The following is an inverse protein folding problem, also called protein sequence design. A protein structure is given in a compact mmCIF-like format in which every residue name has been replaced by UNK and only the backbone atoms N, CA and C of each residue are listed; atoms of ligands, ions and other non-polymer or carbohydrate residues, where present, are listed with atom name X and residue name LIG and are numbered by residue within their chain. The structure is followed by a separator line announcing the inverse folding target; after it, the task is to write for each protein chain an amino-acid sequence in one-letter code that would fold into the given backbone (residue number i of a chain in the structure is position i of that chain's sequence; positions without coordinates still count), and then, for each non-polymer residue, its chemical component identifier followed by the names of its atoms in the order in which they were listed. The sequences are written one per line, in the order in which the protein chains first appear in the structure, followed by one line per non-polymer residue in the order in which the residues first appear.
data_IF_780343731156
#
_entry.id   IF_780343731156
#
_cell.length_a   1.000
_cell.length_b   1.000
_cell.length_c   1.000
_cell.angle_alpha   90.00
_cell.angle_beta   90.00
_cell.angle_gamma   90.00
#
_symmetry.space_group_name_H-M   'P 1'
#
loop_
_entity.id
_entity.type
_entity.pdbx_description
1 polymer ?
#
# COMPACT_ATOMS: atom_id res chain seq x y z
N UNK A 1 8.61 -21.98 -0.31
CA UNK A 1 7.98 -22.65 -0.83
C UNK A 1 7.75 -22.44 -2.79
N UNK A 2 8.58 -23.19 -3.35
CA UNK A 2 8.79 -23.39 -4.60
C UNK A 2 7.29 -23.77 -5.33
N UNK A 3 6.44 -22.72 -5.83
CA UNK A 3 4.93 -22.90 -6.11
C UNK A 3 5.10 -23.20 -7.52
N UNK A 4 4.19 -25.04 -8.03
CA UNK A 4 4.10 -25.33 -9.41
C UNK A 4 3.72 -24.15 -10.18
N UNK A 5 3.76 -22.76 -10.26
CA UNK A 5 2.87 -21.57 -10.93
C UNK A 5 3.14 -21.98 -12.54
N UNK A 6 2.45 -22.81 -13.14
CA UNK A 6 2.79 -22.63 -14.78
C UNK A 6 1.29 -22.44 -14.84
N UNK A 7 1.29 -21.95 -16.49
CA UNK A 7 0.51 -21.47 -17.23
C UNK A 7 -1.08 -22.14 -16.68
N UNK A 8 -1.28 -23.41 -16.35
CA UNK A 8 -2.66 -24.14 -16.31
C UNK A 8 -3.09 -24.35 -15.33
N UNK A 9 -2.24 -24.59 -13.84
CA UNK A 9 -2.38 -23.91 -12.50
C UNK A 9 -2.96 -23.14 -12.41
N UNK A 10 -2.41 -21.15 -12.75
CA UNK A 10 -2.88 -20.35 -12.68
C UNK A 10 -4.70 -20.31 -12.86
N UNK A 11 -5.07 -21.25 -13.85
CA UNK A 11 -6.15 -21.27 -14.38
C UNK A 11 -7.35 -22.61 -13.99
N UNK A 12 -6.68 -23.20 -13.33
CA UNK A 12 -6.99 -24.68 -12.88
C UNK A 12 -7.23 -24.89 -11.47
N UNK A 13 -6.21 -24.52 -10.86
CA UNK A 13 -5.38 -25.01 -9.43
C UNK A 13 -6.13 -24.20 -8.12
N UNK A 14 -5.32 -24.52 -7.47
CA UNK A 14 -5.72 -24.23 -5.83
C UNK A 14 -4.38 -23.33 -5.26
N UNK A 15 -4.87 -22.74 -4.19
CA UNK A 15 -4.06 -22.30 -3.50
C UNK A 15 -4.40 -22.26 -2.05
N UNK A 16 -3.47 -22.80 -1.24
CA UNK A 16 -3.65 -23.02 0.01
C UNK A 16 -2.62 -21.89 0.89
N UNK A 17 -2.69 -21.11 1.84
CA UNK A 17 -1.29 -20.14 2.61
C UNK A 17 -1.77 -21.39 3.89
N UNK A 18 -0.66 -21.95 4.14
CA UNK A 18 -0.28 -22.85 5.20
C UNK A 18 -0.10 -22.06 6.07
N UNK A 19 -0.63 -22.23 7.46
CA UNK A 19 -0.49 -20.88 8.41
C UNK A 19 -1.14 -19.87 8.75
N UNK A 20 -1.84 -19.33 7.26
CA UNK A 20 -2.60 -18.74 7.20
C UNK A 20 -3.53 -18.64 8.32
N UNK A 21 -4.15 -17.17 9.23
CA UNK A 21 -5.31 -16.90 9.84
C UNK A 21 -6.15 -16.02 9.71
N UNK A 22 -7.13 -15.98 9.09
CA UNK A 22 -8.42 -15.42 8.64
C UNK A 22 -8.83 -14.45 9.37
N UNK A 23 -8.59 -12.88 9.57
CA UNK A 23 -8.88 -11.82 10.54
C UNK A 23 -10.46 -12.01 10.35
N UNK A 24 -11.25 -12.67 9.74
CA UNK A 24 -12.93 -12.53 9.79
C UNK A 24 -12.96 -13.69 9.37
N UNK A 25 -12.52 -14.72 9.69
CA UNK A 25 -12.76 -16.28 9.92
C UNK A 25 -12.99 -16.95 8.60
N UNK A 26 -13.09 -16.09 7.44
CA UNK A 26 -13.42 -15.68 6.11
C UNK A 26 -12.25 -17.30 5.41
N UNK A 27 -12.63 -18.41 5.04
CA UNK A 27 -11.51 -19.50 4.50
C UNK A 27 -10.93 -18.83 3.20
N UNK A 28 -11.41 -18.04 2.44
CA UNK A 28 -11.12 -17.20 1.19
C UNK A 28 -10.15 -16.09 0.94
N UNK A 29 -9.70 -15.97 2.59
CA UNK A 29 -8.34 -14.92 2.86
C UNK A 29 -7.17 -15.66 2.91
N UNK A 30 -7.59 -17.04 3.43
CA UNK A 30 -6.31 -18.36 3.38
C UNK A 30 -6.00 -19.04 2.40
N UNK A 31 -7.22 -19.10 1.30
CA UNK A 31 -7.37 -20.15 -0.30
C UNK A 31 -8.20 -19.43 -1.19
N UNK A 32 -7.56 -19.88 -2.25
CA UNK A 32 -7.99 -19.10 -3.54
C UNK A 32 -8.31 -20.49 -4.23
N UNK A 33 -9.32 -20.36 -5.10
CA UNK A 33 -9.09 -21.39 -6.06
C UNK A 33 -10.08 -20.72 -7.97
N UNK A 34 -9.06 -21.31 -8.68
CA UNK A 34 -9.15 -21.03 -9.96
C UNK A 34 -11.16 -21.63 -10.79
N UNK A 35 -11.74 -20.52 -10.95
CA UNK A 35 -12.80 -20.62 -11.41
C UNK A 35 -13.19 -19.48 -12.53
N UNK A 36 -13.78 -20.67 -13.70
CA UNK A 36 -14.49 -19.38 -14.58
C UNK A 36 -13.51 -18.29 -15.27
N UNK A 37 -13.88 -17.03 -14.78
CA UNK A 37 -13.02 -15.81 -14.64
C UNK A 37 -11.84 -15.87 -13.88
N UNK A 38 -12.03 -16.18 -12.31
CA UNK A 38 -10.90 -16.12 -11.40
C UNK A 38 -10.12 -16.67 -11.66
N UNK A 39 -8.86 -16.72 -11.41
CA UNK A 39 -7.60 -17.17 -11.40
C UNK A 39 -6.31 -17.60 -10.04
N UNK A 40 -5.95 -17.88 -9.82
CA UNK A 40 -4.67 -17.95 -8.93
C UNK A 40 -4.05 -16.47 -9.07
N UNK A 41 -3.44 -15.77 -7.97
CA UNK A 41 -2.71 -14.72 -8.26
C UNK A 41 -1.32 -15.21 -9.14
N UNK A 42 -0.82 -14.04 -10.21
CA UNK A 42 -0.21 -14.60 -11.43
C UNK A 42 1.29 -13.98 -11.05
N UNK A 43 1.16 -13.28 -9.51
CA UNK A 43 2.54 -13.35 -8.87
C UNK A 43 2.76 -13.44 -7.20
N UNK A 44 3.86 -13.65 -7.24
CA UNK A 44 4.26 -14.30 -6.18
C UNK A 44 5.16 -13.22 -5.01
N UNK A 45 4.28 -12.23 -4.05
CA UNK A 45 5.17 -11.14 -3.55
C UNK A 45 5.38 -12.27 -1.79
N UNK A 46 6.14 -10.98 -1.65
CA UNK A 46 6.78 -10.89 0.40
C UNK A 46 6.33 -9.99 0.87
N UNK A 47 5.60 -10.11 2.40
CA UNK A 47 5.25 -9.37 2.85
C UNK A 47 5.63 -9.43 4.70
N UNK A 48 6.43 -8.86 4.95
CA UNK A 48 6.84 -8.79 6.38
C UNK A 48 6.61 -8.12 7.61
N UNK A 49 6.16 -8.44 8.65
CA UNK A 49 5.74 -7.49 9.83
C UNK A 49 6.18 -7.70 11.11
N UNK A 50 6.46 -6.71 11.71
CA UNK A 50 7.20 -6.90 13.20
C UNK A 50 5.54 -7.50 14.44
N UNK A 51 4.64 -7.75 14.17
CA UNK A 51 3.29 -7.75 14.86
C UNK A 51 3.31 -8.57 15.99
N UNK A 52 3.98 -9.77 15.96
CA UNK A 52 4.68 -10.43 17.66
C UNK A 52 5.86 -10.51 17.52
N UNK A 53 6.82 -9.34 17.39
CA UNK A 53 8.24 -8.95 17.59
C UNK A 53 8.37 -7.63 18.17
N UNK A 54 7.47 -6.63 17.64
CA UNK A 54 7.95 -5.57 17.59
C UNK A 54 6.73 -4.52 18.05
N UNK A 55 5.95 -3.50 18.48
CA UNK A 55 5.30 -2.80 17.93
C UNK A 55 5.52 -1.23 19.50
N UNK A 56 5.45 -0.43 18.85
CA UNK A 56 5.49 1.10 19.47
C UNK A 56 4.25 1.71 19.24
N UNK A 57 3.99 2.77 20.32
CA UNK A 57 3.43 4.15 19.95
C UNK A 57 3.85 5.52 20.13
N UNK A 58 3.84 6.28 19.07
CA UNK A 58 4.17 7.66 18.82
C UNK A 58 6.05 7.01 18.76
N UNK A 59 6.84 7.74 18.26
CA UNK A 59 8.37 7.97 17.94
C UNK A 59 8.32 8.49 16.74
N UNK A 60 9.59 8.03 16.46
CA UNK A 60 10.19 8.14 14.96
C UNK A 60 10.12 6.67 14.37
N UNK A 61 10.31 6.45 12.63
CA UNK A 61 10.48 5.14 12.39
C UNK A 61 10.99 5.95 11.37
N UNK A 62 12.33 5.49 10.80
CA UNK A 62 13.20 5.84 9.34
C UNK A 62 13.62 4.15 9.26
N UNK A 63 13.19 4.57 7.68
CA UNK A 63 13.45 3.02 6.64
C UNK A 63 14.74 3.65 5.86
N UNK A 64 15.30 3.56 5.40
CA UNK A 64 16.44 3.26 4.55
C UNK A 64 16.08 1.99 3.41
N UNK A 65 15.59 2.35 2.19
CA UNK A 65 15.52 1.49 1.30
C UNK A 65 15.66 1.88 0.02
N UNK A 66 15.80 0.88 -1.26
CA UNK A 66 15.31 1.64 -2.60
C UNK A 66 14.33 0.61 -3.35
N UNK A 67 13.23 1.10 -3.46
CA UNK A 67 11.99 1.01 -3.72
C UNK A 67 11.94 0.69 -5.24
N UNK A 68 10.98 -0.97 -5.40
CA UNK A 68 11.12 -1.43 -6.51
C UNK A 68 10.64 -0.74 -7.46
N UNK A 69 11.05 -0.95 -9.12
CA UNK A 69 10.94 -0.54 -10.20
C UNK A 69 10.73 -1.34 -11.31
N UNK A 70 9.45 -0.70 -11.76
CA UNK A 70 8.30 -1.55 -13.08
C UNK A 70 7.15 -1.17 -12.94
N UNK A 71 6.45 -1.78 -13.88
CA UNK A 71 4.71 -1.21 -14.40
C UNK A 71 4.02 -2.35 -13.01
N UNK A 72 3.46 -1.53 -12.90
CA UNK A 72 2.34 -1.96 -12.03
C UNK A 72 2.81 -2.73 -10.75
N UNK A 73 3.71 -1.94 -10.19
CA UNK A 73 4.40 -2.50 -8.57
C UNK A 73 4.47 -1.46 -7.96
N UNK A 74 3.96 -1.79 -6.64
CA UNK A 74 3.97 -0.38 -5.33
C UNK A 74 5.26 -1.03 -4.17
N UNK A 75 5.54 -0.70 -3.29
CA UNK A 75 5.96 -0.93 -2.52
C UNK A 75 5.18 -0.64 -1.04
N UNK A 76 4.87 -1.13 -0.14
CA UNK A 76 4.90 -1.16 1.19
C UNK A 76 5.43 -1.00 2.31
N UNK A 77 5.63 0.23 2.78
CA UNK A 77 6.34 0.82 4.04
C UNK A 77 5.00 1.26 4.95
N UNK A 78 4.62 0.66 5.89
CA UNK A 78 3.53 0.79 6.39
C UNK A 78 3.30 0.73 8.05
N UNK A 79 2.88 1.58 8.82
CA UNK A 79 2.51 0.98 10.29
C UNK A 79 0.95 0.65 10.41
N UNK A 80 1.41 -0.18 10.64
CA UNK A 80 -0.60 -1.11 11.03
C UNK A 80 -0.68 -1.59 12.23
N UNK A 81 -2.37 -1.44 12.71
CA UNK A 81 -2.22 -1.32 13.72
C UNK A 81 -2.11 -2.93 15.31
N UNK A 82 -1.52 -2.81 15.97
CA UNK A 82 -1.70 -4.01 16.70
C UNK A 82 -2.82 -4.71 17.14
N UNK A 83 -3.51 -3.97 17.05
CA UNK A 83 -4.64 -4.21 17.65
C UNK A 83 -5.80 -3.66 16.61
N UNK A 84 -7.05 -4.40 16.65
CA UNK A 84 -7.94 -3.54 15.93
C UNK A 84 -9.15 -3.13 17.02
N UNK A 85 -9.01 -1.97 17.91
CA UNK A 85 -9.22 -1.36 18.99
C UNK A 85 -10.20 -0.91 18.53
N UNK A 86 -10.31 0.49 17.43
CA UNK A 86 -11.40 0.54 16.85
C UNK A 86 -12.47 -0.74 16.23
N UNK A 87 -12.16 -1.38 15.63
CA UNK A 87 -12.45 -2.53 14.35
C UNK A 87 -11.74 -2.44 13.75
N UNK A 88 -11.79 -3.61 12.93
CA UNK A 88 -11.40 -3.98 11.70
C UNK A 88 -11.48 -3.67 10.13
N UNK A 89 -12.84 -3.38 9.89
CA UNK A 89 -13.68 -3.24 9.04
C UNK A 89 -13.35 -1.69 8.45
N UNK A 90 -13.54 -1.64 7.31
CA UNK A 90 -12.99 -0.34 6.17
C UNK A 90 -11.67 0.50 7.18
N UNK A 91 -10.25 -0.11 7.72
CA UNK A 91 -9.90 0.29 8.38
C UNK A 91 -10.25 1.29 9.24
N UNK A 92 -10.98 0.75 9.95
CA UNK A 92 -11.34 1.54 11.18
C UNK A 92 -10.23 1.88 12.38
N UNK A 93 -9.39 0.90 12.63
CA UNK A 93 -8.33 1.07 13.15
C UNK A 93 -7.01 1.95 12.67
N UNK A 94 -7.05 2.42 11.63
CA UNK A 94 -6.37 3.16 10.79
C UNK A 94 -4.97 2.45 10.29
N UNK A 95 -4.52 3.16 9.34
CA UNK A 95 -3.09 2.85 8.68
C UNK A 95 -1.97 4.20 8.60
N UNK A 96 -0.91 3.80 8.72
CA UNK A 96 -0.15 5.14 8.63
C UNK A 96 0.56 4.70 7.16
N UNK A 97 1.27 5.28 6.23
CA UNK A 97 2.01 4.76 5.37
C UNK A 97 3.07 6.10 5.19
N UNK A 98 4.19 5.22 5.17
CA UNK A 98 5.79 5.83 5.47
C UNK A 98 6.13 6.17 3.94
N UNK A 99 5.93 5.37 3.30
CA UNK A 99 6.01 5.78 1.54
C UNK A 99 5.79 4.91 1.08
N UNK A 100 4.97 5.03 0.18
CA UNK A 100 4.71 4.77 -1.26
C UNK A 100 4.77 5.14 -2.68
N UNK A 101 5.03 4.62 -4.10
CA UNK A 101 5.48 5.52 -4.93
C UNK A 101 4.51 4.31 -6.01
N UNK A 102 3.82 4.48 -7.27
CA UNK A 102 3.77 3.80 -8.28
C UNK A 102 4.99 3.41 -8.90
N UNK A 103 5.68 2.53 -9.32
CA UNK A 103 7.29 2.11 -9.23
C UNK A 103 7.36 1.97 -10.65
N UNK A 104 5.87 2.86 -11.74
CA UNK A 104 6.28 2.66 -13.04
C UNK A 104 7.39 3.83 -13.89
N UNK A 105 7.92 3.60 -14.41
CA UNK A 105 9.36 4.46 -14.88
C UNK A 105 8.24 6.11 -15.18
N UNK A 106 7.24 5.78 -16.29
CA UNK A 106 6.21 6.53 -16.34
C UNK A 106 4.68 6.03 -16.51
N UNK A 107 3.87 6.86 -15.99
CA UNK A 107 2.65 7.05 -15.47
C UNK A 107 1.81 8.22 -14.95
N UNK A 108 0.74 8.23 -16.34
CA UNK A 108 0.18 9.08 -16.18
C UNK A 108 -1.98 8.51 -15.81
N UNK A 109 -2.39 10.05 -15.15
CA UNK A 109 -3.80 9.84 -15.50
C UNK A 109 -4.27 10.09 -16.61
N UNK A 110 -5.53 9.97 -16.87
CA UNK A 110 -6.60 10.40 -17.78
C UNK A 110 -6.52 11.39 -18.11
N UNK A 111 -6.32 12.40 -16.99
CA UNK A 111 -6.29 13.47 -17.21
C UNK A 111 -4.97 14.40 -17.32
N UNK A 112 -4.02 13.45 -17.34
CA UNK A 112 -2.18 13.66 -17.69
C UNK A 112 -1.51 13.96 -16.59
N UNK A 113 -2.31 13.56 -15.42
CA UNK A 113 -1.53 13.88 -14.30
C UNK A 113 -0.10 12.67 -13.98
N UNK A 114 1.33 13.35 -13.80
CA UNK A 114 2.19 12.21 -13.44
C UNK A 114 1.99 12.00 -12.60
N UNK A 115 1.67 10.08 -11.81
CA UNK A 115 1.52 9.33 -10.84
C UNK A 115 2.85 8.72 -10.57
N UNK A 116 3.97 9.16 -10.95
CA UNK A 116 4.40 7.65 -11.55
C UNK A 116 5.83 7.72 -10.12
N UNK A 117 7.08 6.62 -10.15
CA UNK A 117 8.16 6.92 -9.25
C UNK A 117 8.46 8.04 -9.07
N UNK A 118 8.02 9.21 -9.64
CA UNK A 118 8.81 10.12 -9.22
C UNK A 118 7.75 11.31 -8.26
N UNK A 119 6.38 10.75 -7.86
CA UNK A 119 5.86 11.09 -6.79
C UNK A 119 6.09 10.20 -5.44
N UNK A 120 6.41 10.71 -4.81
CA UNK A 120 6.38 9.61 -3.40
C UNK A 120 4.84 10.33 -2.33
N UNK A 121 4.81 9.36 -1.99
CA UNK A 121 3.20 9.62 -1.29
C UNK A 121 3.37 9.12 0.41
N UNK A 122 2.79 9.45 1.73
CA UNK A 122 3.22 9.05 2.65
C UNK A 122 1.77 10.00 3.66
N UNK A 123 1.47 8.96 4.52
CA UNK A 123 -0.04 9.79 5.24
C UNK A 123 -0.68 8.90 6.32
N UNK A 124 -1.66 9.70 6.84
CA UNK A 124 -2.72 8.59 6.95
C UNK A 124 -3.57 7.95 6.03
N UNK A 125 -4.23 6.54 6.12
CA UNK A 125 -5.40 5.75 5.41
C UNK A 125 -6.41 5.58 6.77
N UNK A 126 -7.63 5.88 6.88
CA UNK A 126 -8.56 5.38 7.23
C UNK A 126 -9.94 5.01 6.98
N UNK A 127 -10.44 4.67 5.42
CA UNK A 127 -11.02 3.86 5.06
C UNK A 127 -10.40 3.16 3.25
N UNK A 128 -10.79 1.79 2.66
CA UNK A 128 -10.76 1.70 1.50
C UNK A 128 -11.69 1.88 0.28
N UNK A 129 -12.51 3.05 1.02
CA UNK A 129 -13.15 3.52 -0.34
C UNK A 129 -12.27 4.09 -1.17
N UNK A 130 -12.33 4.33 -2.19
CA UNK A 130 -11.55 4.84 -3.28
C UNK A 130 -11.23 5.99 -3.44
N UNK A 131 -12.28 6.85 -3.17
CA UNK A 131 -11.96 8.75 -3.33
C UNK A 131 -11.83 9.07 -2.24
N UNK A 132 -11.61 8.69 -0.87
CA UNK A 132 -11.98 9.11 0.34
C UNK A 132 -10.59 8.39 0.79
N UNK A 133 -9.71 7.17 0.33
CA UNK A 133 -8.53 6.49 0.97
C UNK A 133 -7.12 7.73 1.01
N UNK A 134 -7.12 8.24 -0.62
CA UNK A 134 -5.96 9.19 -0.13
C UNK A 134 -6.00 10.71 0.22
N UNK A 135 -7.39 10.76 0.61
CA UNK A 135 -7.88 12.65 1.41
C UNK A 135 -6.58 13.00 2.42
N UNK A 136 -5.62 11.98 3.02
CA UNK A 136 -4.62 12.57 3.96
C UNK A 136 -3.27 12.00 3.48
N UNK A 137 -3.10 11.50 2.53
CA UNK A 137 -1.80 11.20 1.84
C UNK A 137 -1.01 12.68 1.47
N UNK A 138 0.07 13.11 1.71
CA UNK A 138 0.74 14.00 1.14
C UNK A 138 1.71 13.67 0.25
N UNK A 139 1.80 14.20 -0.45
CA UNK A 139 2.93 14.04 -1.57
C UNK A 139 4.28 14.41 -1.69
N UNK A 140 5.02 14.02 -2.39
CA UNK A 140 6.35 15.03 -2.61
C UNK A 140 7.27 14.69 -3.88
N UNK A 141 7.63 15.48 -4.58
CA UNK A 141 7.42 15.08 -5.86
C UNK A 141 9.19 15.46 -6.37
N UNK A 142 10.40 14.60 -6.98
CA UNK A 142 11.26 14.72 -7.42
C UNK A 142 11.43 14.89 -8.98
N UNK A 143 12.54 15.44 -9.57
CA UNK A 143 12.94 14.79 -10.97
C UNK A 143 13.26 13.45 -11.31
N UNK A 144 14.33 12.82 -10.04
CA UNK A 144 14.28 11.47 -9.88
C UNK A 144 13.77 10.63 -9.21
N UNK A 145 13.78 9.25 -10.28
CA UNK A 145 12.47 8.11 -9.66
C UNK A 145 12.99 7.86 -7.88
N UNK A 146 12.09 7.54 -7.30
CA UNK A 146 12.76 7.10 -6.05
C UNK A 146 12.77 5.52 -5.50
N UNK A 147 13.08 5.00 -7.08
CA UNK A 147 13.57 3.67 -7.15
C UNK A 147 15.21 3.51 -7.66
N UNK A 148 15.68 5.07 -8.01
CA UNK A 148 16.62 4.64 -8.70
C UNK A 148 18.03 4.75 -7.71
N UNK A 149 18.12 5.32 -6.32
CA UNK A 149 18.44 5.17 -5.13
C UNK A 149 18.21 4.96 -3.75
N UNK A 150 19.01 4.33 -3.06
CA UNK A 150 18.74 4.43 -1.49
C UNK A 150 17.94 5.77 -0.91
N UNK A 151 16.49 5.51 -0.22
CA UNK A 151 16.28 7.24 0.43
C UNK A 151 16.09 6.29 1.46
N UNK A 152 15.88 7.84 2.81
CA UNK A 152 15.46 6.99 3.90
C UNK A 152 13.94 7.88 4.23
N UNK A 153 13.07 6.86 3.97
CA UNK A 153 11.94 7.64 4.55
C UNK A 153 11.78 7.08 5.76
N UNK A 154 10.98 8.29 6.37
CA UNK A 154 10.99 8.46 7.83
C UNK A 154 9.27 9.35 8.04
N UNK A 155 9.17 8.52 9.24
CA UNK A 155 7.81 9.29 9.88
C UNK A 155 7.47 9.44 11.11
N UNK A 156 7.89 10.82 11.79
CA UNK A 156 7.44 11.44 12.87
C UNK A 156 6.23 10.92 13.78
N UNK A 157 5.73 10.57 14.90
CA UNK A 157 4.43 10.05 15.20
C UNK A 157 4.69 10.61 16.46
N UNK A 158 3.70 12.05 16.64
CA UNK A 158 3.40 12.59 18.33
C UNK A 158 2.14 12.07 18.42
N UNK A 159 1.43 12.44 19.54
CA UNK A 159 0.18 12.77 20.36
C UNK A 159 -0.56 13.59 19.15
N UNK A 160 -0.32 14.58 18.65
CA UNK A 160 -1.01 15.90 18.01
C UNK A 160 -0.52 15.93 17.21
N UNK A 161 0.39 15.32 15.67
CA UNK A 161 0.89 15.30 14.93
C UNK A 161 1.73 14.11 14.22
N UNK A 162 1.32 14.15 12.83
CA UNK A 162 2.30 13.35 12.13
C UNK A 162 3.05 14.11 11.13
N UNK A 163 4.52 13.75 11.21
CA UNK A 163 5.28 14.83 10.49
C UNK A 163 6.20 13.08 9.15
N UNK A 164 6.02 13.50 7.86
CA UNK A 164 6.69 12.44 6.96
C UNK A 164 8.02 13.76 6.44
N UNK A 165 9.04 11.97 6.42
CA UNK A 165 10.09 12.90 5.59
C UNK A 165 10.84 12.23 4.85
N UNK A 166 11.96 12.66 3.75
CA UNK A 166 12.16 11.94 2.98
C UNK A 166 14.08 12.54 2.98
N UNK A 167 14.79 11.44 3.86
CA UNK A 167 16.32 11.86 3.43
C UNK A 167 16.53 13.05 4.05
N UNK A 168 15.86 13.06 5.54
CA UNK A 168 15.69 14.32 6.90
C UNK A 168 15.05 15.41 6.24
N UNK A 169 14.53 15.48 5.19
CA UNK A 169 13.43 16.63 4.78
C UNK A 169 11.93 16.32 5.38
N UNK A 170 11.58 17.09 5.70
CA UNK A 170 9.87 17.17 6.05
C UNK A 170 9.59 17.74 4.88
N UNK A 171 8.49 16.69 4.04
CA UNK A 171 7.88 17.73 3.25
C UNK A 171 6.19 17.98 3.41
N UNK A 172 5.70 16.81 4.82
CA UNK A 172 4.75 17.34 4.99
C UNK A 172 4.57 17.24 6.57
N UNK A 173 3.31 17.98 7.19
CA UNK A 173 2.90 17.04 8.81
C UNK A 173 1.28 17.19 8.30
N UNK A 174 1.01 16.28 8.96
CA UNK A 174 -1.24 16.16 9.94
C UNK A 174 -0.82 16.58 11.16
N UNK A 175 -1.97 17.33 11.24
CA UNK A 175 -2.54 17.95 12.37
C UNK A 175 -3.94 18.04 12.58
N UNK A 176 -4.67 17.27 11.35
CA UNK A 176 -5.85 16.89 11.28
C UNK A 176 -6.41 16.01 12.23
N UNK A 177 -7.78 16.66 12.34
CA UNK A 177 -8.45 16.17 12.94
C UNK A 177 -9.61 15.18 12.35
N UNK A 178 -9.29 13.85 12.68
CA UNK A 178 -9.79 12.69 11.68
C UNK A 178 -11.43 12.46 11.43
N UNK A 179 -11.70 12.52 12.92
CA UNK A 179 -12.85 12.14 13.44
C UNK A 179 -14.24 13.18 12.53
N UNK A 180 -13.83 14.67 12.84
CA UNK A 180 -14.82 14.91 11.89
C UNK A 180 -14.94 15.50 10.29
N UNK A 181 -13.99 14.94 9.91
CA UNK A 181 -13.47 14.79 8.60
C UNK A 181 -14.34 13.17 7.84
N UNK A 182 -14.24 12.03 9.01
CA UNK A 182 -15.00 11.22 8.75
C UNK A 182 -16.81 11.12 9.01
N UNK A 183 -17.17 11.40 9.81
CA UNK A 183 -18.17 12.13 10.27
C UNK A 183 -19.28 12.98 8.75
N UNK A 184 -18.41 14.06 8.14
CA UNK A 184 -18.55 14.78 7.32
C UNK A 184 -18.52 14.03 5.83
N UNK A 185 -17.81 12.76 5.58
CA UNK A 185 -17.61 11.43 4.82
C UNK A 185 -18.47 10.92 4.58
N UNK A 186 -19.11 10.41 5.87
CA UNK A 186 -20.18 8.92 5.98
C UNK A 186 -19.45 7.85 6.26
N UNK A 187 -18.22 8.10 7.00
CA UNK A 187 -17.05 7.17 7.28
C UNK A 187 -18.15 6.46 8.47
N UNK A 188 -18.67 5.30 8.91
CA UNK A 188 -19.22 4.85 9.72
C UNK A 188 -17.84 4.37 10.89
N UNK A 189 -17.42 3.74 10.82
CA UNK A 189 -16.29 3.64 11.86
C UNK A 189 -15.92 5.34 12.51
N UNK A 190 -15.59 6.38 11.79
CA UNK A 190 -15.18 7.38 12.56
C UNK A 190 -16.42 7.62 13.97
N UNK A 191 -17.92 6.80 14.07
CA UNK A 191 -17.94 6.76 15.46
C UNK A 191 -17.90 5.97 16.03
N UNK A 192 -16.44 5.09 16.03
CA UNK A 192 -15.84 4.24 17.15
C UNK A 192 -15.05 5.56 17.49
N UNK A 193 -14.08 6.01 17.20
CA UNK A 193 -12.90 6.78 17.40
C UNK A 193 -13.00 7.79 18.06
N UNK A 194 -12.26 7.80 19.00
CA UNK A 194 -11.93 9.18 20.43
C UNK A 194 -12.53 10.06 20.43
N UNK A 195 -13.70 10.67 20.99
CA UNK A 195 -13.83 12.16 20.14
C UNK A 195 -12.66 13.60 20.98
N UNK A 196 -12.11 12.39 22.36
CA UNK A 196 -11.11 13.59 22.97
C UNK A 196 -9.82 13.94 22.61
N UNK A 197 -9.51 12.60 21.52
CA UNK A 197 -8.49 12.65 20.99
C UNK A 197 -8.27 13.03 19.22
N UNK A 198 -8.28 14.38 19.24
CA UNK A 198 -8.13 14.37 17.41
C UNK A 198 -7.36 13.46 16.25
N UNK A 199 -6.28 12.72 17.21
CA UNK A 199 -5.54 12.31 15.96
C UNK A 199 -5.97 10.63 16.49
N UNK A 200 -7.27 10.14 16.92
CA UNK A 200 -7.72 8.64 16.78
C UNK A 200 -8.01 8.39 14.82
N UNK A 201 -7.69 7.32 14.68
CA UNK A 201 -7.58 6.02 15.08
C UNK A 201 -6.27 5.66 15.74
N UNK A 202 -5.07 7.01 15.76
CA UNK A 202 -3.70 6.46 15.47
C UNK A 202 -3.34 7.12 17.06
N UNK A 203 -3.84 6.37 17.91
CA UNK A 203 -4.02 6.25 19.28
C UNK A 203 -3.06 5.08 20.07
N UNK A 204 -3.30 4.06 19.46
CA UNK A 204 -2.79 2.59 19.79
C UNK A 204 -1.46 2.42 19.31
N UNK A 205 -1.00 1.38 20.24
CA UNK A 205 -0.06 0.78 19.29
C UNK A 205 0.12 0.52 17.79
N UNK A 206 0.65 0.42 16.87
CA UNK A 206 1.52 -0.38 15.53
C UNK A 206 2.38 -0.78 15.60
N UNK A 207 2.65 -1.70 14.51
CA UNK A 207 3.53 -2.33 14.46
C UNK A 207 4.35 -2.64 12.88
N UNK A 208 5.37 -2.12 12.48
CA UNK A 208 6.30 -1.99 10.94
C UNK A 208 5.65 -3.41 10.26
N UNK A 209 4.54 -2.88 8.93
CA UNK A 209 4.98 -4.23 7.83
C UNK A 209 6.08 -3.18 6.69
N UNK A 210 6.54 -4.26 5.94
CA UNK A 210 7.17 -4.36 5.04
C UNK A 210 6.67 -5.15 3.46
N UNK A 211 7.01 -4.81 2.33
CA UNK A 211 6.33 -5.79 1.55
C UNK A 211 5.84 -4.99 0.08
N UNK A 212 5.80 -5.97 -1.06
CA UNK A 212 5.58 -5.12 -2.83
C UNK A 212 4.55 -5.70 -3.01
N UNK A 213 3.45 -5.28 -3.01
CA UNK A 213 2.45 -4.81 -3.94
C UNK A 213 2.66 -5.09 -5.61
N UNK A 214 1.86 -6.05 -6.49
CA UNK A 214 1.47 -5.85 -7.88
C UNK A 214 -0.38 -5.75 -8.36
N UNK A 215 -0.05 -5.16 -9.17
CA UNK A 215 -1.42 -4.99 -9.70
C UNK A 215 -2.45 -4.53 -8.67
N UNK A 216 -3.39 -4.93 -8.69
CA UNK A 216 -4.91 -4.49 -7.99
C UNK A 216 -5.59 -3.59 -8.15
N UNK A 217 -6.63 -3.45 -7.03
CA UNK A 217 -7.90 -2.34 -7.74
C UNK A 217 -7.89 -0.89 -6.86
N UNK A 218 -6.74 -0.64 -6.06
CA UNK A 218 -7.00 0.19 -5.35
C UNK A 218 -5.90 1.64 -5.81
N UNK A 219 -4.75 0.62 -5.83
CA UNK A 219 -3.29 2.22 -6.43
C UNK A 219 -2.93 3.01 -7.54
N UNK A 220 -3.63 1.85 -9.16
CA UNK A 220 -3.49 2.14 -10.23
C UNK A 220 -4.85 2.74 -10.27
N UNK A 221 -5.21 4.01 -10.58
CA UNK A 221 -6.42 4.75 -10.82
C UNK A 221 -6.77 3.68 -12.46
N UNK A 222 -7.99 3.72 -12.70
CA UNK A 222 -8.70 3.44 -14.02
C UNK A 222 -8.28 4.36 -15.59
N UNK A 223 -8.19 4.24 -16.62
CA UNK A 223 -7.86 5.12 -17.87
C UNK A 223 -6.41 5.32 -17.06
N UNK A 224 -5.21 5.38 -16.64
CA UNK A 224 -3.85 5.31 -16.31
C UNK A 224 -3.49 4.52 -17.70
N UNK A 225 -2.05 5.18 -18.13
CA UNK A 225 -1.17 4.83 -19.16
C UNK A 225 -0.06 4.75 -18.49
N UNK A 226 0.99 4.25 -19.51
CA UNK A 226 2.35 3.31 -18.72
C UNK A 226 2.84 3.96 -19.96
N UNK A 227 4.33 4.36 -20.00
CA UNK A 227 5.44 4.07 -20.93
C UNK A 227 5.54 5.17 -21.81
N UNK A 228 6.05 5.55 -23.41
CA UNK A 228 6.57 6.29 -23.71
C UNK A 228 5.39 6.25 -24.63
N UNK A 229 4.91 4.95 -25.19
CA UNK A 229 3.97 4.70 -26.29
C UNK A 229 2.49 4.82 -25.69
N UNK A 230 2.21 5.28 -24.11
CA UNK A 230 1.16 5.14 -23.59
C UNK A 230 0.27 4.40 -23.60
N UNK A 231 0.65 3.06 -23.45
CA UNK A 231 0.03 1.72 -22.92
C UNK A 231 -1.17 2.03 -21.63
N UNK A 232 -2.59 1.99 -22.28
CA UNK A 232 -3.48 1.62 -21.12
C UNK A 232 -3.00 0.86 -19.95
N UNK A 233 -3.34 0.74 -18.90
CA UNK A 233 -3.97 -0.13 -18.22
C UNK A 233 -4.77 -1.04 -18.19
N UNK A 234 -4.03 -2.42 -18.18
CA UNK A 234 -4.99 -3.87 -18.65
C UNK A 234 -6.00 -3.65 -18.25
N UNK A 235 -6.40 -3.44 -16.62
CA UNK A 235 -7.59 -3.40 -16.05
C UNK A 235 -8.53 -2.44 -15.58
N UNK A 236 -9.51 -2.61 -15.38
CA UNK A 236 -10.46 -1.78 -14.65
C UNK A 236 -11.05 -2.25 -13.50
N UNK A 237 -10.52 -1.31 -12.20
CA UNK A 237 -10.57 -1.46 -10.71
C UNK A 237 -12.03 -2.20 -10.57
N UNK A 238 -13.68 -2.14 -11.44
CA UNK A 238 -14.67 -2.84 -10.89
C UNK A 238 -14.81 -3.87 -11.82
N UNK A 239 -13.94 -4.07 -12.53
CA UNK A 239 -14.45 -5.55 -13.18
C UNK A 239 -14.14 -6.92 -12.58
N UNK A 240 -14.44 -7.62 -12.40
CA UNK A 240 -14.48 -9.01 -11.59
C UNK A 240 -13.33 -9.88 -12.20
N UNK A 241 -13.23 -9.27 -13.42
CA UNK A 241 -11.76 -10.20 -14.51
C UNK A 241 -10.97 -8.87 -14.16
N UNK A 242 -10.75 -8.15 -13.08
CA UNK A 242 -9.31 -7.58 -13.42
C UNK A 242 -8.62 -8.40 -13.73
N UNK A 243 -7.95 -9.02 -12.30
CA UNK A 243 -7.02 -9.69 -12.25
C UNK A 243 -6.21 -10.58 -13.64
N UNK A 244 -7.43 -11.23 -13.96
CA UNK A 244 -6.95 -12.03 -15.40
C UNK A 244 -6.67 -11.33 -16.57
N UNK A 245 -7.21 -10.23 -17.00
CA UNK A 245 -6.86 -9.15 -17.83
C UNK A 245 -5.63 -8.51 -17.53
N UNK A 246 -5.04 -8.49 -16.02
CA UNK A 246 -3.37 -8.14 -15.73
C UNK A 246 -2.61 -9.24 -15.84
N UNK A 247 -3.13 -10.39 -15.96
CA UNK A 247 -2.45 -11.68 -16.46
C UNK A 247 -2.47 -11.85 -17.97
N UNK A 248 -2.99 -11.33 -18.06
CA UNK A 248 -3.25 -11.71 -19.87
C UNK A 248 -2.28 -11.14 -20.45
N UNK A 249 -1.82 -9.42 -20.01
CA UNK A 249 -0.56 -8.30 -20.53
C UNK A 249 0.28 -8.79 -19.91
N UNK A 250 0.96 -10.04 -19.20
CA UNK A 250 1.67 -9.94 -18.29
C UNK A 250 3.43 -9.94 -19.25
N UNK A 251 3.36 -10.43 -20.99
CA UNK A 251 4.25 -10.21 -21.38
C UNK A 251 4.95 -9.08 -22.07
N UNK A 252 4.11 -7.58 -21.63
CA UNK A 252 4.30 -6.31 -21.62
C UNK A 252 5.08 -5.96 -20.58
N UNK A 253 4.29 -5.83 -19.28
CA UNK A 253 4.51 -5.80 -18.17
C UNK A 253 5.46 -6.26 -17.52
N UNK A 254 5.73 -7.88 -17.77
CA UNK A 254 7.11 -8.21 -16.76
C UNK A 254 7.72 -7.84 -17.24
N UNK A 255 8.73 -7.59 -19.09
CA UNK A 255 9.76 -6.79 -19.26
C UNK A 255 9.89 -5.57 -18.75
N UNK A 256 8.86 -4.69 -18.03
CA UNK A 256 9.47 -3.43 -17.43
C UNK A 256 10.14 -3.55 -16.14
N UNK A 257 9.97 -5.03 -15.52
CA UNK A 257 10.75 -4.97 -14.19
C UNK A 257 11.93 -5.39 -14.08
N UNK A 258 12.77 -3.79 -13.93
CA UNK A 258 14.29 -3.64 -13.87
C UNK A 258 14.64 -3.53 -12.69
N UNK A 259 13.88 -3.72 -11.32
CA UNK A 259 14.64 -3.99 -10.57
C UNK A 259 13.25 -3.99 -9.72
N UNK A 260 12.58 -5.27 -9.60
CA UNK A 260 11.11 -5.28 -8.97
C UNK A 260 11.20 -5.77 -7.13
N UNK A 261 12.30 -5.56 -7.14
CA UNK A 261 12.65 -5.90 -5.29
C UNK A 261 12.89 -5.03 -4.81
N UNK A 262 12.23 -4.51 -3.29
CA UNK A 262 12.28 -3.60 -2.44
C UNK A 262 13.41 -4.17 -1.69
N UNK A 263 14.44 -3.49 -1.59
CA UNK A 263 15.91 -3.84 -0.99
C UNK A 263 15.73 -2.90 0.09
N UNK A 264 16.23 -2.91 1.64
CA UNK A 264 15.74 -2.66 2.80
C UNK A 264 17.28 -2.77 3.32
N UNK A 265 18.38 -1.80 3.45
CA UNK A 265 19.24 -1.42 4.24
C UNK A 265 19.06 -1.52 6.14
N UNK A 266 18.41 -0.38 6.39
CA UNK A 266 17.66 -0.59 7.77
C UNK A 266 16.20 -0.32 8.25
N UNK A 267 15.60 -0.65 9.02
CA UNK A 267 15.05 0.16 9.94
C UNK A 267 14.79 0.56 11.09
N UNK A 268 14.94 1.87 11.50
CA UNK A 268 15.33 2.26 13.14
C UNK A 268 14.06 2.66 13.52
N UNK A 269 14.13 2.75 14.71
CA UNK A 269 12.64 3.33 16.06
C UNK A 269 13.35 3.80 16.83
N UNK A 270 12.73 5.32 16.66
CA UNK A 270 13.21 5.95 18.52
C UNK A 270 12.23 6.89 19.57
N UNK A 271 12.20 6.71 20.37
CA UNK A 271 11.63 7.56 21.20
C UNK A 271 11.81 8.65 20.95
N UNK A 272 10.62 9.64 21.45
CA UNK A 272 11.00 11.45 21.50
C UNK A 272 11.26 11.85 22.60
#
# INVERSE_FOLDING_TARGET
MNPDFNEERIRTGELILSGCKSPTNNEYECRRRAALSTILPPVVSAKLNTKNSFRFRYGRVEIRAKLPKGDWIFPQLLLQPAENYYGYADLASGMLMVAHVLSNEHLITREGILVDGHRLRGGAILTTKPKLRDAFLKANVLDEHFSDNFHTYGLVWKPDSIALTVDGFQYATLRDRFKPYGAANNLTQANLWNPDNAMSPFDREFYISLGVGVGGVTDFPDSSMTGPLRQPKPWNNTSPKAEYFFYQNRNVWFRTWTDPELKVDYVRVYAL
#
